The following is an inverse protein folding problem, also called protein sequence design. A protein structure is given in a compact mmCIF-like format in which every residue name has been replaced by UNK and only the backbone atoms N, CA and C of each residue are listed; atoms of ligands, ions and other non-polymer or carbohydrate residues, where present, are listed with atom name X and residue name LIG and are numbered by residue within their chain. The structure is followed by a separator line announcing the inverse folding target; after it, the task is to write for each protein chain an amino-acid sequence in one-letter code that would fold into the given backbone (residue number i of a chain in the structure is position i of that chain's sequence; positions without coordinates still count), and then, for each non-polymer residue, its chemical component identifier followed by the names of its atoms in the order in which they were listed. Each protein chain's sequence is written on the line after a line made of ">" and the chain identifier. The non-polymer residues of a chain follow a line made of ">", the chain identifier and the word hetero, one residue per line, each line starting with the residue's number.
data_IF_311353850835
#
_entry.id   IF_311353850835
#
_cell.length_a   1.000
_cell.length_b   1.000
_cell.length_c   1.000
_cell.angle_alpha   90.00
_cell.angle_beta   90.00
_cell.angle_gamma   90.00
#
_symmetry.space_group_name_H-M   'P 1'
#
loop_
_entity.id
_entity.type
_entity.pdbx_description
1 polymer ?
#
# COMPACT_ATOMS: atom_id res chain seq x y z
N UNK A 1 -2.60 -8.68 21.21
CA UNK A 1 -2.42 -7.64 19.80
C UNK A 1 -1.57 -6.56 20.45
N UNK A 2 -1.86 -5.56 21.57
CA UNK A 2 -1.26 -4.53 21.29
C UNK A 2 0.37 -4.68 20.97
N UNK A 3 1.23 -5.67 22.12
CA UNK A 3 2.66 -6.34 22.27
C UNK A 3 2.74 -6.30 20.48
N UNK A 4 2.12 -7.07 19.89
CA UNK A 4 2.52 -7.80 18.58
C UNK A 4 2.56 -6.62 17.21
N UNK A 5 1.50 -5.51 17.59
CA UNK A 5 1.61 -4.43 16.63
C UNK A 5 2.86 -3.10 17.11
N UNK A 6 3.12 -3.03 18.51
CA UNK A 6 4.46 -2.62 18.95
C UNK A 6 5.49 -3.62 18.19
N UNK A 7 5.79 -4.36 18.43
CA UNK A 7 6.95 -5.18 17.77
C UNK A 7 7.37 -4.94 16.45
N UNK A 8 6.25 -4.80 15.73
CA UNK A 8 6.63 -4.45 14.49
C UNK A 8 6.73 -2.60 13.91
N UNK A 9 6.21 -2.28 15.24
CA UNK A 9 6.59 -0.89 15.00
C UNK A 9 8.02 -0.38 15.34
N UNK A 10 8.53 -0.86 16.49
CA UNK A 10 9.56 -1.01 16.83
C UNK A 10 10.46 -1.82 16.01
N UNK A 11 10.68 -3.21 15.43
CA UNK A 11 11.02 -2.98 14.16
C UNK A 11 11.66 -2.48 13.58
N UNK A 12 10.84 -1.67 12.90
CA UNK A 12 10.76 -0.65 11.87
C UNK A 12 10.94 0.76 12.07
N UNK A 13 10.87 1.12 13.50
CA UNK A 13 10.87 2.70 14.06
C UNK A 13 11.53 3.61 13.05
N UNK A 14 13.06 3.28 12.94
CA UNK A 14 14.45 3.97 12.34
C UNK A 14 13.71 4.10 10.72
N UNK A 15 13.35 3.29 9.92
CA UNK A 15 13.15 2.75 8.91
C UNK A 15 11.86 3.95 8.39
N UNK A 16 10.76 3.06 9.00
CA UNK A 16 9.44 4.40 9.19
C UNK A 16 9.26 5.97 9.61
N UNK A 17 10.30 6.14 10.20
CA UNK A 17 10.88 7.87 10.31
C UNK A 17 11.53 8.64 9.11
N UNK A 18 12.32 7.90 8.99
CA UNK A 18 13.02 7.87 7.34
C UNK A 18 11.87 8.06 6.23
N UNK A 19 11.84 7.11 5.84
CA UNK A 19 10.60 6.95 5.27
C UNK A 19 9.36 8.05 4.67
N UNK A 20 9.13 8.35 6.38
CA UNK A 20 8.07 9.85 6.46
C UNK A 20 8.54 10.88 5.65
N UNK A 21 9.67 10.83 5.92
CA UNK A 21 10.10 12.16 5.19
C UNK A 21 10.31 11.79 3.84
N UNK A 22 10.66 10.74 3.59
CA UNK A 22 10.75 10.82 2.45
C UNK A 22 9.33 10.64 1.78
N UNK A 23 8.38 10.10 2.08
CA UNK A 23 6.93 9.92 1.72
C UNK A 23 6.63 11.57 1.16
N UNK A 24 6.87 12.72 2.46
CA UNK A 24 6.32 14.11 2.44
C UNK A 24 6.89 14.51 0.76
N UNK A 25 8.42 14.42 0.44
CA UNK A 25 8.72 14.94 -0.47
C UNK A 25 8.61 14.39 -1.65
N UNK A 26 8.13 13.19 -2.05
CA UNK A 26 7.81 12.39 -2.92
C UNK A 26 6.16 12.55 -3.17
N UNK A 27 5.15 13.02 -2.02
CA UNK A 27 3.89 13.78 -2.17
C UNK A 27 4.17 15.01 -2.98
N UNK A 28 5.28 15.90 -2.44
CA UNK A 28 5.36 17.58 -2.54
C UNK A 28 5.89 16.98 -4.30
N UNK A 29 6.52 16.23 -4.93
CA UNK A 29 7.35 15.92 -6.14
C UNK A 29 6.24 15.62 -7.13
N UNK A 30 5.43 14.78 -6.81
CA UNK A 30 4.20 13.99 -7.38
C UNK A 30 3.21 15.09 -7.50
N UNK A 31 2.60 15.89 -6.32
CA UNK A 31 1.44 17.39 -6.19
C UNK A 31 1.77 18.06 -7.58
N UNK A 32 3.16 18.14 -8.06
CA UNK A 32 3.16 19.46 -9.20
C UNK A 32 3.42 18.25 -10.44
N UNK A 33 3.83 17.06 -10.65
CA UNK A 33 3.86 16.56 -12.18
C UNK A 33 2.73 15.44 -12.68
N UNK A 34 2.27 14.61 -11.26
CA UNK A 34 0.89 14.25 -11.58
C UNK A 34 0.24 14.27 -9.89
N UNK A 35 -0.40 15.17 -10.26
CA UNK A 35 -1.33 15.39 -8.30
C UNK A 35 -2.07 13.85 -8.06
N UNK A 36 -2.67 13.45 -9.01
CA UNK A 36 -3.44 11.99 -8.73
C UNK A 36 -2.29 11.08 -8.03
N UNK A 37 -1.09 10.69 -8.52
CA UNK A 37 -0.22 10.04 -8.00
C UNK A 37 0.64 10.09 -6.65
N UNK A 38 0.38 11.82 -6.42
CA UNK A 38 0.59 12.36 -4.97
C UNK A 38 0.63 11.56 -3.77
N UNK A 39 -0.61 10.54 -3.19
CA UNK A 39 -0.86 10.08 -2.36
C UNK A 39 -0.39 8.54 -2.48
N UNK A 40 -0.88 8.30 -3.63
CA UNK A 40 0.00 7.08 -3.86
C UNK A 40 1.43 6.79 -3.47
N UNK A 41 1.99 7.33 -4.41
CA UNK A 41 3.81 7.83 -3.76
C UNK A 41 4.21 7.61 -2.89
N UNK A 42 3.32 8.40 -1.72
CA UNK A 42 4.03 8.74 -0.60
C UNK A 42 3.21 7.26 0.54
N UNK A 43 2.04 6.86 -0.26
CA UNK A 43 2.25 5.26 0.78
C UNK A 43 3.11 4.36 0.37
N UNK A 44 3.21 4.05 -1.11
CA UNK A 44 4.42 3.37 -1.72
C UNK A 44 5.26 3.36 -0.56
N UNK A 45 5.80 4.38 -0.21
CA UNK A 45 7.43 5.02 0.34
C UNK A 45 7.30 4.64 1.82
N UNK A 46 5.70 4.25 2.41
CA UNK A 46 5.86 4.54 4.33
C UNK A 46 5.38 3.13 4.10
N UNK A 47 5.21 2.10 3.59
CA UNK A 47 4.49 1.07 2.95
C UNK A 47 5.76 -0.08 2.83
N UNK A 48 6.84 0.37 2.60
CA UNK A 48 8.40 -0.36 1.74
C UNK A 48 9.01 -0.71 3.36
N UNK A 49 8.67 -0.22 4.72
CA UNK A 49 9.13 -0.67 5.87
C UNK A 49 9.02 -2.23 6.50
N UNK A 50 7.53 -1.94 6.03
CA UNK A 50 6.51 -3.55 6.47
C UNK A 50 7.00 -4.33 5.85
N UNK A 51 6.93 -3.86 4.49
CA UNK A 51 7.42 -5.31 3.46
C UNK A 51 8.40 -6.04 3.63
N UNK A 52 9.59 -4.72 4.01
CA UNK A 52 10.88 -5.35 4.35
C UNK A 52 10.91 -5.80 5.87
N UNK A 53 10.22 -5.52 6.64
CA UNK A 53 10.21 -6.30 8.02
C UNK A 53 9.65 -7.81 8.24
N UNK A 54 8.63 -7.90 7.31
CA UNK A 54 8.09 -9.38 7.08
C UNK A 54 9.18 -10.43 6.39
N UNK A 55 10.16 -9.70 5.34
CA UNK A 55 11.12 -10.68 4.73
C UNK A 55 12.47 -10.83 6.21
N UNK A 56 12.53 -10.38 6.84
CA UNK A 56 13.04 -9.91 7.71
C UNK A 56 12.93 -10.82 8.90
N UNK A 57 11.54 -11.38 9.40
CA UNK A 57 11.22 -12.15 10.20
C UNK A 57 11.01 -13.09 9.76
N UNK A 58 10.43 -13.20 8.48
CA UNK A 58 10.72 -14.95 7.65
C UNK A 58 12.01 -15.16 7.95
N UNK A 59 13.12 -14.69 7.44
CA UNK A 59 14.49 -15.40 7.44
C UNK A 59 15.22 -15.81 9.16
N UNK A 60 14.62 -14.83 10.23
CA UNK A 60 15.57 -15.09 11.33
C UNK A 60 14.36 -15.89 12.22
N UNK A 61 13.39 -16.78 11.37
CA UNK A 61 12.25 -17.68 11.86
C UNK A 61 11.71 -17.19 12.84
N UNK A 62 11.48 -15.80 13.08
CA UNK A 62 10.23 -15.13 14.15
C UNK A 62 9.17 -15.81 14.45
N UNK A 63 8.89 -16.29 13.21
CA UNK A 63 6.90 -16.90 13.14
C UNK A 63 7.32 -18.14 13.63
N UNK A 64 8.03 -19.03 14.33
CA UNK A 64 8.20 -20.30 15.10
C UNK A 64 8.14 -19.68 16.18
N UNK A 65 9.17 -18.19 16.68
CA UNK A 65 9.10 -17.81 18.21
C UNK A 65 7.55 -17.29 18.38
N UNK A 66 6.58 -16.81 17.44
CA UNK A 66 5.07 -16.12 17.32
C UNK A 66 4.15 -17.53 17.71
N UNK A 67 4.55 -18.74 17.30
CA UNK A 67 3.76 -19.57 17.35
C UNK A 67 3.49 -20.36 18.71
N UNK A 68 4.64 -20.04 19.55
CA UNK A 68 4.82 -20.22 20.65
C UNK A 68 3.93 -19.81 22.22
N UNK A 69 3.88 -18.65 21.32
CA UNK A 69 3.47 -17.29 22.42
C UNK A 69 2.18 -17.58 22.71
N UNK A 70 1.60 -16.88 24.06
CA UNK A 70 -0.04 -17.37 24.46
C UNK A 70 -0.76 -16.62 23.72
N UNK A 71 -0.60 -16.15 22.32
CA UNK A 71 -1.49 -15.14 21.46
C UNK A 71 -1.96 -16.34 20.39
N UNK A 72 -3.31 -15.95 19.39
CA UNK A 72 -4.01 -16.86 18.68
C UNK A 72 -3.14 -16.29 17.22
N UNK A 73 -2.52 -17.51 16.71
CA UNK A 73 -1.87 -17.14 15.35
C UNK A 73 -2.64 -16.08 14.30
N UNK A 74 -3.85 -15.63 13.74
CA UNK A 74 -4.50 -14.61 13.50
C UNK A 74 -4.49 -13.67 14.43
N UNK A 75 -3.74 -13.11 14.97
CA UNK A 75 -3.82 -12.00 15.62
C UNK A 75 -2.51 -11.29 15.50
N UNK A 76 -1.62 -12.14 15.21
CA UNK A 76 -0.13 -11.85 14.21
C UNK A 76 -0.55 -10.97 12.91
N UNK A 77 -1.32 -11.95 12.69
CA UNK A 77 -1.67 -10.98 10.98
C UNK A 77 -2.78 -9.85 11.11
N UNK A 78 -3.46 -9.45 12.42
CA UNK A 78 -4.30 -8.60 12.56
C UNK A 78 -3.45 -7.20 12.76
N UNK A 79 -2.60 -7.53 13.27
CA UNK A 79 -1.72 -6.75 13.50
C UNK A 79 -0.70 -5.87 12.56
N UNK A 80 -0.42 -7.01 11.72
CA UNK A 80 0.56 -6.63 10.47
C UNK A 80 -0.71 -5.52 9.08
N UNK A 81 -1.81 -6.11 9.34
CA UNK A 81 -2.67 -5.03 8.44
C UNK A 81 -2.99 -3.89 9.72
N UNK A 82 -3.27 -3.86 11.11
CA UNK A 82 -3.55 -3.02 11.46
C UNK A 82 -2.33 -1.69 11.25
N UNK A 83 -1.28 -2.43 11.40
CA UNK A 83 0.03 -1.56 10.98
C UNK A 83 0.04 -0.90 9.84
N UNK A 84 -0.39 -1.94 8.92
CA UNK A 84 -0.50 -0.96 7.50
C UNK A 84 -1.71 0.19 7.09
N UNK A 85 -2.66 -0.32 7.47
CA UNK A 85 -3.72 0.81 7.92
C UNK A 85 -3.35 2.06 8.17
N UNK A 86 -2.43 1.87 9.48
CA UNK A 86 -2.37 2.80 9.97
C UNK A 86 -1.51 3.82 9.42
N UNK A 87 -0.03 3.17 8.62
CA UNK A 87 0.75 4.08 7.46
C UNK A 87 -0.22 4.19 6.70
N UNK A 88 -0.99 3.29 5.38
CA UNK A 88 -1.85 3.66 4.57
C UNK A 88 -2.82 5.16 4.87
N UNK A 89 -3.35 5.18 5.96
CA UNK A 89 -3.72 6.27 6.52
C UNK A 89 -2.94 7.49 6.24
N UNK A 90 -2.28 7.36 6.98
CA UNK A 90 -0.99 8.64 7.17
C UNK A 90 -0.68 9.29 5.55
N UNK A 91 -0.11 8.07 4.69
CA UNK A 91 -0.16 8.43 3.91
C UNK A 91 -0.97 9.48 3.08
N UNK A 92 -2.61 9.10 3.01
CA UNK A 92 -3.66 9.30 2.67
C UNK A 92 -3.79 10.99 3.17
N UNK A 93 -3.34 11.47 4.39
CA UNK A 93 -3.55 12.47 5.00
C UNK A 93 -2.22 13.25 4.59
N UNK A 94 -1.09 12.71 3.86
CA UNK A 94 -0.22 13.39 3.66
C UNK A 94 -0.35 14.18 2.02
N UNK A 95 -0.76 13.10 1.69
CA UNK A 95 -1.12 13.24 -0.03
C UNK A 95 -2.43 14.43 -0.23
N UNK A 96 -3.28 14.12 0.52
CA UNK A 96 -4.88 14.99 0.30
C UNK A 96 -4.01 16.22 0.82
N UNK A 97 -3.52 16.86 1.90
CA UNK A 97 -3.25 17.62 2.34
C UNK A 97 -1.86 18.71 1.37
N UNK A 98 -0.97 17.86 0.98
CA UNK A 98 0.61 18.28 -0.37
C UNK A 98 -0.51 18.58 -1.55
N UNK A 99 -1.49 17.56 -1.80
CA UNK A 99 -2.01 17.73 -3.17
C UNK A 99 -3.21 19.20 -3.43
N UNK A 100 -3.71 19.04 -2.03
CA UNK A 100 -4.71 20.21 -1.83
C UNK A 100 -4.14 21.84 -1.93
N UNK A 101 -3.12 21.48 -1.14
CA UNK A 101 -1.92 22.75 -0.90
C UNK A 101 -1.00 23.18 -2.60
N UNK A 102 -0.83 22.01 -3.26
CA UNK A 102 0.12 22.35 -4.65
C UNK A 102 -1.21 22.86 -5.63
N UNK A 103 -2.26 22.15 -5.66
CA UNK A 103 -3.47 22.28 -6.66
C UNK A 103 -4.41 23.41 -6.49
N UNK A 104 -4.34 24.01 -5.38
CA UNK A 104 -5.55 24.61 -4.77
C UNK A 104 -6.94 24.39 -4.86
N UNK A 105 -7.19 22.52 -5.08
CA UNK A 105 -8.14 21.49 -4.86
C UNK A 105 -8.26 20.57 -4.02
N UNK A 106 -9.40 20.86 -3.34
CA UNK A 106 -9.64 20.08 -2.51
C UNK A 106 -10.10 18.68 -3.32
N UNK A 107 -10.99 18.72 -4.54
CA UNK A 107 -11.11 17.86 -5.63
C UNK A 107 -10.54 16.94 -5.48
N UNK A 108 -9.21 17.43 -6.26
CA UNK A 108 -7.38 16.59 -6.56
C UNK A 108 -7.20 16.37 -5.70
N UNK A 109 -7.28 16.52 -4.49
CA UNK A 109 -6.83 16.18 -3.45
C UNK A 109 -7.38 14.64 -2.97
N UNK A 110 -8.71 14.60 -2.70
CA UNK A 110 -9.54 14.13 -2.62
C UNK A 110 -9.33 12.47 -3.41
N UNK A 111 -9.31 12.87 -5.12
CA UNK A 111 -9.11 11.78 -6.60
C UNK A 111 -7.50 11.39 -5.95
N UNK A 112 -6.62 12.19 -5.67
CA UNK A 112 -5.33 11.27 -5.43
C UNK A 112 -5.36 10.24 -4.20
N UNK A 113 -6.41 10.80 -3.09
CA UNK A 113 -6.36 9.66 -1.97
C UNK A 113 -7.05 8.59 -2.35
N UNK A 114 -8.12 8.84 -3.17
CA UNK A 114 -8.90 7.36 -3.81
C UNK A 114 -7.79 7.15 -4.56
N UNK A 115 -7.24 7.12 -5.62
CA UNK A 115 -5.96 6.86 -6.16
C UNK A 115 -5.04 5.78 -5.66
N UNK A 116 -4.55 6.36 -4.19
CA UNK A 116 -4.27 5.23 -3.33
C UNK A 116 -4.45 4.07 -3.01
N UNK A 117 -5.95 4.26 -2.31
CA UNK A 117 -6.57 2.91 -2.51
C UNK A 117 -6.32 2.09 -3.40
N UNK A 118 -6.67 2.25 -4.54
CA UNK A 118 -6.23 1.40 -5.93
C UNK A 118 -5.08 0.43 -5.59
N UNK A 119 -4.12 1.72 -5.65
CA UNK A 119 -2.39 1.19 -5.89
C UNK A 119 -2.12 0.23 -4.79
N UNK A 120 -2.06 1.17 -3.28
CA UNK A 120 -1.90 0.27 -2.42
C UNK A 120 -2.58 -0.71 -1.91
N UNK A 121 -4.01 -0.61 -2.25
CA UNK A 121 -4.78 -2.08 -1.84
C UNK A 121 -4.38 -2.94 -3.11
N UNK A 122 -4.52 -2.22 -4.59
CA UNK A 122 -3.55 -3.37 -5.28
C UNK A 122 -2.22 -4.38 -4.76
N UNK A 123 -1.18 -3.73 -3.72
CA UNK A 123 -0.22 -4.11 -3.42
C UNK A 123 -0.18 -4.72 -2.12
N UNK A 124 -1.22 -4.92 -1.57
CA UNK A 124 -2.24 -5.49 -0.40
C UNK A 124 -1.32 -6.92 -0.54
N UNK A 125 -1.61 -7.83 -2.15
CA UNK A 125 -1.43 -8.90 -2.47
C UNK A 125 -0.21 -9.61 -1.87
N UNK A 126 1.12 -8.62 -1.75
CA UNK A 126 2.55 -9.14 -1.25
C UNK A 126 1.92 -9.87 0.52
N UNK A 127 1.23 -9.59 0.57
CA UNK A 127 1.44 -10.04 2.29
C UNK A 127 0.90 -11.70 2.16
N UNK A 128 -0.17 -12.12 1.42
CA UNK A 128 -0.45 -13.60 1.76
C UNK A 128 0.49 -14.11 0.42
N UNK A 129 1.35 -13.68 -0.17
CA UNK A 129 2.08 -14.06 -0.62
C UNK A 129 3.69 -14.73 -0.05
N UNK A 130 3.96 -13.50 0.48
CA UNK A 130 5.12 -13.45 1.60
C UNK A 130 4.81 -14.47 2.48
N UNK A 131 3.30 -14.26 2.90
CA UNK A 131 3.09 -15.66 3.99
C UNK A 131 3.55 -16.57 3.88
N UNK A 132 2.92 -17.30 2.26
CA UNK A 132 2.60 -18.61 2.10
C UNK A 132 4.25 -19.13 1.70
N UNK A 133 4.76 -18.40 0.77
CA UNK A 133 6.19 -18.89 -0.22
C UNK A 133 7.07 -18.76 0.51
N UNK A 134 7.49 -17.70 1.71
CA UNK A 134 9.10 -17.44 3.11
C UNK A 134 9.45 -16.62 2.29
N UNK A 135 10.46 -16.74 2.97
CA UNK A 135 11.40 -15.39 2.41
C UNK A 135 12.51 -15.83 1.23
N UNK A 136 12.92 -17.04 1.22
CA UNK A 136 13.50 -17.62 0.29
C UNK A 136 13.20 -17.08 -1.15
N UNK A 137 11.35 -17.12 -1.64
CA UNK A 137 10.98 -16.34 -2.66
C UNK A 137 11.11 -14.92 -2.60
N UNK A 138 11.02 -14.12 -1.86
CA UNK A 138 10.58 -12.65 -1.22
C UNK A 138 10.83 -12.04 -2.55
N UNK A 139 12.08 -12.20 -3.16
CA UNK A 139 12.33 -11.04 -3.97
C UNK A 139 11.45 -11.46 -5.60
N UNK A 140 11.37 -12.69 -5.35
CA UNK A 140 10.43 -13.16 -7.10
C UNK A 140 8.79 -12.67 -6.68
N UNK A 141 8.25 -12.54 -5.49
CA UNK A 141 7.29 -11.97 -5.11
C UNK A 141 6.90 -10.67 -5.04
N UNK A 142 7.86 -9.84 -4.62
CA UNK A 142 7.76 -8.67 -4.54
C UNK A 142 8.23 -8.34 -6.06
N UNK A 143 8.92 -8.51 -7.07
CA UNK A 143 8.73 -8.54 -8.58
C UNK A 143 7.53 -9.00 -9.16
N UNK A 144 7.11 -10.00 -9.32
CA UNK A 144 5.81 -10.33 -9.03
C UNK A 144 4.64 -9.42 -9.03
N UNK A 145 4.44 -9.06 -7.75
CA UNK A 145 3.71 -7.87 -7.52
C UNK A 145 3.79 -6.46 -7.75
N UNK A 146 4.85 -6.01 -8.38
CA UNK A 146 5.34 -4.76 -8.75
C UNK A 146 4.88 -5.01 -10.44
N UNK A 147 5.00 -5.84 -11.14
CA UNK A 147 4.37 -6.23 -12.32
C UNK A 147 2.85 -6.32 -12.17
N UNK A 148 2.19 -6.98 -11.79
CA UNK A 148 0.69 -7.22 -11.18
C UNK A 148 0.40 -5.38 -11.21
N UNK A 149 0.93 -4.55 -10.16
CA UNK A 149 0.43 -3.03 -9.54
C UNK A 149 0.94 -2.32 -11.04
N UNK A 150 1.74 -2.67 -11.99
CA UNK A 150 2.80 -1.90 -13.12
C UNK A 150 1.02 -1.88 -13.91
N UNK A 151 0.74 -3.00 -14.41
CA UNK A 151 -0.65 -3.84 -15.52
C UNK A 151 -1.85 -2.69 -15.32
N UNK A 152 -1.84 -3.02 -13.95
CA UNK A 152 -3.65 -2.70 -12.81
C UNK A 152 -3.22 -0.83 -13.27
N UNK A 153 -1.90 -0.28 -12.82
CA UNK A 153 -1.99 1.11 -12.97
C UNK A 153 -1.76 1.32 -14.70
N UNK A 154 -1.46 0.54 -15.31
CA UNK A 154 -1.33 0.94 -17.41
C UNK A 154 -2.96 1.04 -17.38
N UNK A 155 -3.67 -0.57 -16.79
CA UNK A 155 -5.19 -0.46 -17.36
C UNK A 155 -5.97 0.66 -16.73
N UNK A 156 -5.72 1.27 -15.62
CA UNK A 156 -6.46 2.55 -15.12
C UNK A 156 -5.99 3.65 -16.17
N UNK A 157 -4.73 3.88 -15.87
CA UNK A 157 -4.40 5.00 -16.88
C UNK A 157 -5.49 5.12 -18.73
N UNK A 158 -5.24 3.58 -19.50
CA UNK A 158 -5.70 4.12 -19.89
C UNK A 158 -7.50 4.38 -20.34
N UNK A 159 -8.13 3.83 -19.35
CA UNK A 159 -9.37 3.92 -18.84
C UNK A 159 -9.70 5.27 -18.73
N UNK A 160 -9.06 5.49 -17.64
CA UNK A 160 -8.51 7.08 -17.59
C UNK A 160 -9.10 8.24 -18.47
N UNK A 161 -8.02 7.78 -19.51
CA UNK A 161 -7.66 8.52 -20.38
C UNK A 161 -8.82 8.61 -21.44
N UNK A 162 -9.66 7.46 -21.74
CA UNK A 162 -10.58 7.39 -22.51
C UNK A 162 -11.59 8.14 -22.37
N UNK A 163 -12.27 7.78 -20.88
CA UNK A 163 -13.12 8.69 -20.09
C UNK A 163 -13.24 10.29 -19.95
N UNK A 164 -11.93 10.89 -19.75
CA UNK A 164 -11.43 11.79 -19.09
C UNK A 164 -11.27 12.94 -20.62
N UNK A 165 -11.44 12.63 -21.25
CA UNK A 165 -11.01 12.96 -23.01
C UNK A 165 -9.63 13.41 -22.76
N UNK A 166 -8.31 13.31 -21.59
CA UNK A 166 -7.25 13.26 -21.90
C UNK A 166 -6.61 12.62 -22.60
N UNK A 167 -5.18 12.82 -23.76
CA UNK A 167 -4.55 11.96 -23.98
C UNK A 167 -3.59 11.34 -23.55
N UNK A 168 -3.66 10.10 -23.73
CA UNK A 168 -3.35 8.92 -22.63
C UNK A 168 -1.39 9.43 -22.49
N UNK A 169 -1.13 10.67 -23.10
CA UNK A 169 0.41 10.78 -23.06
C UNK A 169 -0.06 12.44 -21.82
N UNK A 170 -0.15 13.09 -21.83
CA UNK A 170 -0.79 14.55 -21.35
C UNK A 170 -0.93 14.34 -19.72
N UNK A 171 0.46 14.31 -18.68
CA UNK A 171 0.22 13.68 -17.50
C UNK A 171 0.28 14.99 -16.80
N UNK A 172 0.63 16.03 -17.35
CA UNK A 172 -0.46 17.86 -16.03
C UNK A 172 -1.11 18.04 -16.19
N UNK A 173 -2.82 17.70 -17.21
CA UNK A 173 -3.68 18.17 -17.58
C UNK A 173 -5.01 17.05 -16.71
N UNK A 174 -5.10 16.79 -15.76
CA UNK A 174 -5.77 15.89 -14.72
C UNK A 174 -7.26 16.35 -14.92
N UNK A 175 -8.06 16.13 -15.37
CA UNK A 175 -9.62 16.56 -15.87
C UNK A 175 -10.25 16.04 -14.62
N UNK A 176 -11.13 16.51 -14.29
CA UNK A 176 -12.29 16.55 -13.06
C UNK A 176 -13.15 15.15 -13.35
N UNK A 177 -13.62 14.79 -14.92
CA UNK A 177 -14.42 14.30 -15.26
C UNK A 177 -14.39 12.44 -15.41
N UNK A 178 -12.96 12.30 -15.18
CA UNK A 178 -12.48 10.47 -14.93
C UNK A 178 -12.80 10.51 -13.82
N UNK A 179 -13.47 11.26 -12.47
CA UNK A 179 -13.58 10.52 -10.78
C UNK A 179 -14.49 9.70 -10.97
N UNK A 180 -15.24 8.91 -11.70
CA UNK A 180 -15.72 7.59 -11.56
C UNK A 180 -15.11 6.41 -12.08
N UNK A 181 -14.05 6.57 -12.72
CA UNK A 181 -12.89 5.96 -13.27
C UNK A 181 -11.93 5.39 -11.68
N UNK A 182 -11.62 6.39 -10.95
CA UNK A 182 -10.83 6.70 -9.91
C UNK A 182 -11.30 6.21 -8.88
N UNK A 183 -12.67 6.27 -8.68
CA UNK A 183 -13.99 5.22 -7.56
C UNK A 183 -13.85 4.08 -7.98
N UNK A 184 -14.04 3.69 -8.96
CA UNK A 184 -13.96 2.01 -9.31
C UNK A 184 -12.94 1.18 -9.05
N UNK A 185 -11.39 2.09 -9.25
CA UNK A 185 -10.08 1.70 -8.73
C UNK A 185 -10.28 1.32 -7.63
N UNK A 186 -10.73 2.66 -6.75
CA UNK A 186 -10.38 2.59 -5.45
C UNK A 186 -11.24 1.40 -4.68
N UNK A 187 -12.66 1.28 -4.96
CA UNK A 187 -12.91 0.47 -4.80
C UNK A 187 -12.62 -1.49 -5.26
N UNK A 188 -11.79 -1.58 -6.42
CA UNK A 188 -11.03 -2.88 -6.55
C UNK A 188 -10.25 -2.80 -5.33
N UNK A 189 -9.21 -1.80 -5.28
CA UNK A 189 -8.27 -1.57 -4.17
C UNK A 189 -8.65 -2.01 -2.33
N UNK A 190 -9.67 -1.68 -2.20
CA UNK A 190 -10.44 -1.99 -1.00
C UNK A 190 -10.50 -3.51 -1.16
N UNK A 191 -11.46 -4.18 -1.99
CA UNK A 191 -11.69 -5.39 -2.34
C UNK A 191 -10.60 -6.15 -1.89
N UNK A 192 -9.26 -6.19 -2.94
CA UNK A 192 -8.01 -6.51 -2.98
C UNK A 192 -7.62 -6.69 -1.63
N UNK A 193 -7.47 -5.67 -1.10
CA UNK A 193 -7.19 -5.65 0.62
C UNK A 193 -7.51 -6.67 1.33
N UNK A 194 -9.28 -6.85 1.43
CA UNK A 194 -9.64 -7.41 2.27
C UNK A 194 -9.51 -8.54 2.26
N UNK A 195 -9.87 -9.04 0.57
CA UNK A 195 -9.09 -10.15 0.16
C UNK A 195 -8.00 -11.13 0.52
N UNK A 196 -6.80 -10.04 0.78
CA UNK A 196 -5.39 -10.16 0.98
C UNK A 196 -5.21 -10.53 2.32
N UNK A 197 -6.55 -10.16 3.50
CA UNK A 197 -6.36 -10.04 4.73
C UNK A 197 -6.86 -11.19 5.24
N UNK A 198 -7.89 -11.88 4.47
CA UNK A 198 -8.63 -13.18 4.61
C UNK A 198 -7.68 -14.38 4.07
N UNK A 199 -7.27 -13.78 3.08
CA UNK A 199 -6.48 -14.99 2.59
C UNK A 199 -4.80 -15.09 3.23
N UNK A 200 -4.24 -14.42 4.11
CA UNK A 200 -3.12 -14.01 4.56
C UNK A 200 -3.71 -14.93 6.58
N UNK A 201 -4.70 -14.86 6.71
CA UNK A 201 -5.29 -15.85 7.48
C UNK A 201 -5.16 -16.68 7.44
N UNK A 202 -6.12 -17.06 6.40
CA UNK A 202 -6.24 -18.57 5.82
C UNK A 202 -4.67 -19.75 5.75
N UNK A 203 -3.94 -18.94 5.00
CA UNK A 203 -2.53 -19.42 5.07
C UNK A 203 -2.18 -19.61 5.84
N UNK A 204 -1.53 -18.52 6.85
CA UNK A 204 -0.95 -18.38 8.07
C UNK A 204 -1.22 -19.95 9.14
N UNK A 205 -2.75 -20.13 8.94
CA UNK A 205 -3.51 -20.97 10.01
C UNK A 205 -3.14 -22.45 9.55
N UNK A 206 -2.59 -22.43 8.26
CA UNK A 206 -2.51 -24.05 7.45
C UNK A 206 -1.32 -24.12 7.82
N UNK A 207 -0.25 -23.15 7.83
CA UNK A 207 1.26 -23.77 7.82
C UNK A 207 1.91 -24.59 9.09
N UNK A 208 2.15 -25.75 8.65
CA UNK A 208 3.00 -26.35 10.17
C UNK A 208 4.06 -25.51 10.29
N UNK A 209 3.75 -24.56 11.34
CA UNK A 209 5.15 -23.85 12.33
C UNK A 209 4.59 -24.73 13.75
#
# INVERSE_FOLDING_TARGET
>A
MKGMLLSSFYATRKQTYIYFIVAIIAAGYFAVFNPLMSSAMAGVMLITPITDNIKHEKDSRWMYYVSTLPVKRSDYIKSYFAFYLILFGASLMIGLIVTTIVTQSVMIGIMSGLMSFGIIGAYSIIFPLTFKFGAENSNVIMIFASILLLISFVVFFFIYGMVSGASALEFEKISTEGWLVVIVYAVIGIVITSVSYILSIKIFNKQEL
#
